data_IF_201184924456
#
_entry.id   IF_201184924456
#
_cell.length_a   1.000
_cell.length_b   1.000
_cell.length_c   1.000
_cell.angle_alpha   90.00
_cell.angle_beta   90.00
_cell.angle_gamma   90.00
#
_symmetry.space_group_name_H-M   'P 1'
#
loop_
_entity.id
_entity.type
_entity.pdbx_description
1 polymer ?
#
# COMPACT_ATOMS: atom_id res chain seq x y z
N UNK A 1 22.38 -8.19 16.16
CA UNK A 1 22.92 -6.99 15.50
C UNK A 1 23.99 -7.22 14.04
N UNK A 2 23.33 -6.58 12.83
CA UNK A 2 24.14 -6.12 11.69
C UNK A 2 25.09 -5.31 11.49
N UNK A 3 26.70 -5.71 11.04
CA UNK A 3 27.41 -4.77 10.82
C UNK A 3 27.34 -4.89 9.31
N UNK A 4 27.49 -3.36 8.73
CA UNK A 4 27.85 -2.96 7.04
C UNK A 4 28.81 -1.93 7.09
N UNK A 5 29.62 -2.67 6.02
CA UNK A 5 30.44 -1.11 6.21
C UNK A 5 29.97 -0.43 4.87
N UNK A 6 30.76 0.77 5.24
CA UNK A 6 30.34 1.81 3.79
C UNK A 6 31.61 2.56 3.74
N UNK A 7 32.06 2.73 2.58
CA UNK A 7 33.01 4.00 2.30
C UNK A 7 32.19 5.23 2.44
N UNK A 8 33.13 6.79 2.66
CA UNK A 8 32.50 7.43 2.88
C UNK A 8 31.51 8.26 1.89
N UNK A 9 31.28 7.87 0.88
CA UNK A 9 30.64 8.71 -0.40
C UNK A 9 29.18 7.36 -0.30
N UNK A 10 29.68 6.63 -0.15
CA UNK A 10 28.44 5.50 0.07
C UNK A 10 27.64 5.83 1.32
N UNK A 11 28.18 5.87 2.67
CA UNK A 11 27.23 6.46 3.51
C UNK A 11 26.70 7.45 3.38
N UNK A 12 27.33 8.73 2.58
CA UNK A 12 26.74 9.99 2.23
C UNK A 12 25.29 9.98 1.43
N UNK A 13 25.68 8.92 0.60
CA UNK A 13 24.54 8.75 -0.63
C UNK A 13 23.44 7.80 0.32
N UNK A 14 23.47 6.74 1.10
CA UNK A 14 22.42 6.20 1.77
C UNK A 14 22.00 7.34 3.14
N UNK A 15 22.59 8.04 3.49
CA UNK A 15 22.17 9.40 4.71
C UNK A 15 21.07 10.34 3.77
N UNK A 16 21.43 10.90 2.63
CA UNK A 16 20.65 11.42 1.94
C UNK A 16 18.99 10.48 1.22
N UNK A 17 19.31 9.50 0.67
CA UNK A 17 17.74 8.34 0.55
C UNK A 17 17.32 7.90 1.83
N UNK A 18 18.25 7.64 3.29
CA UNK A 18 17.03 7.79 4.62
C UNK A 18 16.28 8.95 4.77
N UNK A 19 16.78 10.17 4.17
CA UNK A 19 16.25 11.77 4.31
C UNK A 19 15.07 11.52 3.45
N UNK A 20 15.01 11.45 2.48
CA UNK A 20 14.23 11.59 1.16
C UNK A 20 13.51 10.99 1.42
N UNK A 21 13.36 9.88 2.50
CA UNK A 21 12.18 8.70 2.76
C UNK A 21 11.54 8.56 4.19
N UNK A 22 12.33 9.84 4.91
CA UNK A 22 11.65 10.29 6.51
C UNK A 22 12.07 9.29 7.08
N UNK A 23 13.29 8.79 7.10
CA UNK A 23 13.73 8.23 8.08
C UNK A 23 15.20 7.91 8.72
N UNK A 24 15.24 7.08 9.67
CA UNK A 24 17.03 7.61 10.35
C UNK A 24 18.00 6.52 9.39
N UNK A 25 18.93 6.02 9.03
CA UNK A 25 20.25 5.49 8.35
C UNK A 25 19.26 4.06 8.95
N UNK A 26 19.76 3.22 10.06
CA UNK A 26 19.06 2.43 10.52
C UNK A 26 18.14 2.10 10.35
N UNK A 27 16.74 2.59 10.03
CA UNK A 27 15.37 2.04 9.83
C UNK A 27 15.36 1.86 8.46
N UNK A 28 16.04 2.80 7.47
CA UNK A 28 16.17 2.63 6.16
C UNK A 28 16.70 1.58 5.95
N UNK A 29 18.47 1.01 6.53
CA UNK A 29 18.64 -0.26 6.21
C UNK A 29 17.81 -0.93 6.46
N UNK A 30 17.32 -1.17 7.63
CA UNK A 30 16.61 -2.44 8.20
C UNK A 30 15.26 -2.86 7.14
N UNK A 31 14.74 -2.11 6.77
CA UNK A 31 14.07 -1.73 5.71
C UNK A 31 14.05 -2.51 4.27
N UNK A 32 15.00 -1.64 4.13
CA UNK A 32 15.48 -2.70 2.93
C UNK A 32 15.78 -4.10 2.81
N UNK A 33 17.06 -4.30 3.71
CA UNK A 33 17.43 -5.42 4.26
C UNK A 33 16.23 -6.34 4.30
N UNK A 34 14.96 -6.19 5.34
CA UNK A 34 13.60 -6.96 4.84
C UNK A 34 12.69 -7.00 3.57
N UNK A 35 13.01 -6.04 2.87
CA UNK A 35 12.27 -6.16 1.87
C UNK A 35 13.03 -7.11 0.60
N UNK A 36 14.45 -6.81 0.22
CA UNK A 36 15.08 -8.02 0.02
C UNK A 36 14.85 -9.25 0.51
N UNK A 37 14.96 -9.61 1.57
CA UNK A 37 14.75 -10.94 1.93
C UNK A 37 13.04 -11.22 1.64
N UNK A 38 12.41 -10.60 1.10
CA UNK A 38 10.76 -10.67 0.98
C UNK A 38 9.88 -11.20 1.83
N UNK A 39 10.28 -10.15 3.17
CA UNK A 39 9.28 -10.41 4.87
C UNK A 39 8.49 -9.64 4.45
N UNK A 40 8.53 -8.23 4.02
CA UNK A 40 8.00 -6.84 4.27
C UNK A 40 8.37 -5.79 2.88
N UNK A 41 7.36 -5.21 2.23
CA UNK A 41 7.46 -4.27 1.29
C UNK A 41 7.73 -2.62 2.15
N UNK A 42 8.68 -2.12 1.14
CA UNK A 42 9.06 -0.69 1.53
C UNK A 42 8.34 -0.24 1.08
N UNK A 43 7.90 0.96 1.90
CA UNK A 43 6.33 1.76 1.85
C UNK A 43 6.84 2.88 1.82
N UNK A 44 7.22 3.99 1.06
CA UNK A 44 7.58 5.68 1.55
C UNK A 44 5.89 5.99 2.04
N UNK A 45 6.44 7.19 2.71
CA UNK A 45 5.08 8.39 3.11
C UNK A 45 3.96 8.36 2.05
N UNK A 46 4.27 8.60 1.08
CA UNK A 46 3.42 8.99 -0.34
C UNK A 46 2.53 7.72 -0.81
N UNK A 47 3.35 6.06 -0.53
CA UNK A 47 2.72 4.94 -0.69
C UNK A 47 1.61 4.91 0.56
N UNK A 48 2.13 5.16 1.62
CA UNK A 48 1.40 4.88 3.17
C UNK A 48 0.11 5.68 3.24
N UNK A 49 0.39 6.64 2.37
CA UNK A 49 -0.94 7.83 2.33
C UNK A 49 -2.08 6.97 1.29
N UNK A 50 -1.37 6.94 -0.03
CA UNK A 50 -2.24 6.06 -0.72
C UNK A 50 -3.04 4.89 -0.61
N UNK A 51 -2.46 4.12 0.12
CA UNK A 51 -3.01 2.61 1.17
C UNK A 51 -4.13 3.25 2.22
N UNK A 52 -3.63 4.19 2.91
CA UNK A 52 -4.55 4.72 3.73
C UNK A 52 -5.87 5.16 3.67
N UNK A 53 -5.79 5.89 2.01
CA UNK A 53 -7.65 6.55 1.75
C UNK A 53 -8.16 5.04 1.37
N UNK A 54 -7.19 4.26 0.41
CA UNK A 54 -7.66 3.11 0.06
C UNK A 54 -8.16 2.19 1.08
N UNK A 55 -7.79 1.74 2.48
CA UNK A 55 -8.22 1.02 3.68
C UNK A 55 -9.56 2.06 3.70
N UNK A 56 -9.83 3.28 4.00
CA UNK A 56 -10.56 4.58 4.41
C UNK A 56 -11.99 4.19 3.15
N UNK A 57 -11.86 3.77 2.27
CA UNK A 57 -12.67 3.71 0.80
C UNK A 57 -13.54 1.93 1.14
N UNK A 58 -12.57 1.19 1.13
CA UNK A 58 -13.17 -0.14 1.98
C UNK A 58 -13.92 -0.06 3.06
N UNK A 59 -13.28 0.42 3.87
CA UNK A 59 -14.37 0.59 4.92
C UNK A 59 -15.33 0.99 5.02
N UNK A 60 -15.39 1.87 4.12
CA UNK A 60 -17.27 2.63 3.52
C UNK A 60 -17.75 1.31 2.68
N UNK A 61 -17.47 0.71 1.68
CA UNK A 61 -18.11 0.22 1.04
C UNK A 61 -18.22 -1.01 2.04
N UNK A 62 -17.94 -1.60 2.67
CA UNK A 62 -18.27 -2.91 3.76
C UNK A 62 -18.94 -2.03 4.56
N UNK A 63 -19.01 -1.21 4.89
CA UNK A 63 -20.26 -0.63 5.93
C UNK A 63 -21.43 -1.07 5.33
N UNK A 64 -21.91 -0.15 3.86
CA UNK A 64 -22.80 0.09 2.77
C UNK A 64 -23.13 -1.34 2.63
N UNK A 65 -22.31 -2.10 2.08
CA UNK A 65 -22.62 -3.71 1.71
C UNK A 65 -23.07 -4.22 3.35
N UNK A 66 -22.49 -4.04 4.43
CA UNK A 66 -23.17 -4.85 5.92
C UNK A 66 -24.64 -4.45 6.13
N UNK A 67 -24.94 -3.39 5.89
CA UNK A 67 -26.09 -2.54 5.91
C UNK A 67 -27.20 -3.24 4.71
N UNK A 68 -26.61 -3.42 3.64
CA UNK A 68 -27.59 -4.23 2.47
C UNK A 68 -28.24 -5.34 3.03
N UNK A 69 -27.15 -6.38 3.43
CA UNK A 69 -27.19 -7.47 4.05
C UNK A 69 -27.95 -7.48 4.70
N UNK A 70 -28.06 -6.69 6.35
CA UNK A 70 -29.27 -6.87 7.42
C UNK A 70 -30.20 -5.87 6.68
N UNK A 71 -30.57 -5.33 5.87
CA UNK A 71 -31.82 -5.03 5.30
C UNK A 71 -32.33 -6.16 4.47
N UNK A 72 -31.40 -6.89 3.94
CA UNK A 72 -32.93 -8.50 3.47
C UNK A 72 -32.77 -9.27 4.17
N UNK A 73 -31.50 -9.39 5.41
CA UNK A 73 -31.84 -10.38 6.57
C UNK A 73 -33.16 -10.46 7.55
N UNK A 74 -33.46 -8.86 7.50
CA UNK A 74 -34.46 -8.46 7.88
C UNK A 74 -35.78 -8.33 7.45
N UNK A 75 -35.92 -8.88 6.13
CA UNK A 75 -37.47 -9.08 4.73
C UNK A 75 -37.04 -7.43 3.84
N UNK A 76 -36.50 -6.69 4.27
CA UNK A 76 -36.56 -5.65 3.85
C UNK A 76 -36.18 -5.01 1.96
N UNK A 77 -36.56 -4.84 1.23
CA UNK A 77 -36.01 -4.55 0.12
C UNK A 77 -35.33 -2.97 0.02
N UNK A 78 -34.13 -2.74 0.12
CA UNK A 78 -33.16 -1.56 -0.33
C UNK A 78 -33.63 -0.97 -1.74
N UNK A 79 -33.95 0.70 -1.57
CA UNK A 79 -34.32 0.92 -2.83
C UNK A 79 -32.80 0.51 -4.09
N UNK A 80 -33.47 0.23 -5.09
CA UNK A 80 -32.61 -0.24 -6.18
C UNK A 80 -31.58 0.48 -6.87
N UNK A 81 -32.00 1.72 -6.77
CA UNK A 81 -30.51 2.47 -6.81
C UNK A 81 -29.72 2.96 -5.69
N UNK A 82 -29.95 2.70 -4.82
CA UNK A 82 -28.97 2.64 -3.64
C UNK A 82 -28.36 0.82 -3.72
N UNK A 83 -28.59 0.15 -4.07
CA UNK A 83 -27.75 -1.08 -4.04
C UNK A 83 -27.16 -0.94 -5.49
N UNK A 84 -27.76 -0.46 -6.63
CA UNK A 84 -27.02 -0.04 -7.44
C UNK A 84 -25.51 0.33 -7.55
N UNK A 85 -26.17 1.85 -6.46
CA UNK A 85 -24.64 2.63 -6.35
C UNK A 85 -23.86 2.22 -5.33
N UNK A 86 -24.13 1.47 -4.57
CA UNK A 86 -23.13 0.39 -3.79
C UNK A 86 -22.26 -0.77 -3.85
N UNK A 87 -22.77 -1.51 -4.91
CA UNK A 87 -22.04 -1.96 -5.82
C UNK A 87 -21.36 -1.83 -7.08
N UNK A 88 -21.73 -0.62 -7.56
CA UNK A 88 -20.23 -0.16 -8.24
C UNK A 88 -19.37 0.62 -7.55
N UNK A 89 -19.90 1.50 -6.17
CA UNK A 89 -18.81 1.89 -5.53
C UNK A 89 -17.79 0.88 -5.26
N UNK A 90 -18.24 0.02 -4.61
CA UNK A 90 -17.42 -1.13 -4.55
C UNK A 90 -16.40 -1.78 -5.46
N UNK A 91 -17.34 -1.95 -6.94
CA UNK A 91 -16.40 -2.38 -7.92
C UNK A 91 -15.21 -1.13 -8.18
N UNK A 92 -15.54 -0.01 -8.26
CA UNK A 92 -14.51 0.80 -8.19
C UNK A 92 -13.41 1.14 -7.07
N UNK A 93 -13.90 1.30 -5.85
CA UNK A 93 -12.76 1.06 -4.95
C UNK A 93 -12.02 -0.79 -5.05
N UNK A 94 -12.52 -1.29 -5.57
CA UNK A 94 -11.77 -2.60 -5.08
C UNK A 94 -11.14 -2.55 -6.61
N UNK A 95 -11.39 -2.50 -7.84
CA UNK A 95 -10.30 -2.18 -9.35
C UNK A 95 -9.19 -1.47 -9.04
N UNK A 96 -9.79 -0.17 -7.94
CA UNK A 96 -8.25 0.79 -7.98
C UNK A 96 -7.42 0.42 -6.98
N UNK A 97 -7.87 -0.24 -5.67
CA UNK A 97 -7.43 -1.25 -4.83
C UNK A 97 -6.38 -1.87 -5.35
N UNK A 98 -6.79 -3.39 -6.20
CA UNK A 98 -6.11 -3.65 -7.15
C UNK A 98 -4.96 -3.71 -8.25
N UNK A 99 -5.51 -2.12 -8.80
CA UNK A 99 -4.43 -1.33 -9.52
C UNK A 99 -3.49 -0.65 -9.01
N UNK A 100 -3.47 -0.28 -7.92
CA UNK A 100 -2.42 0.29 -6.69
C UNK A 100 -1.64 -0.23 -6.53
N UNK A 101 -1.84 -1.85 -5.59
CA UNK A 101 -0.95 -2.80 -5.56
C UNK A 101 -0.27 -3.30 -6.69
N UNK A 102 -0.87 -3.56 -7.32
CA UNK A 102 0.56 -4.13 -8.77
C UNK A 102 1.04 -3.24 -9.08
N UNK A 103 0.66 -1.82 -9.02
CA UNK A 103 1.43 -0.77 -9.53
C UNK A 103 3.00 -0.71 -8.52
N UNK A 104 2.74 -0.45 -7.31
CA UNK A 104 3.41 -0.94 -5.74
C UNK A 104 4.59 -2.31 -5.91
N UNK A 105 3.95 -3.31 -6.45
CA UNK A 105 4.57 -4.85 -6.82
C UNK A 105 5.47 -4.58 -7.92
N UNK A 106 4.87 -3.79 -9.07
CA UNK A 106 6.22 -3.56 -9.94
C UNK A 106 7.13 -2.70 -9.63
N UNK A 107 6.73 -1.92 -9.06
CA UNK A 107 7.88 -0.60 -8.52
C UNK A 107 8.69 -1.62 -7.87
N UNK A 108 8.67 -1.98 -7.06
CA UNK A 108 9.46 -3.51 -5.87
C UNK A 108 10.27 -3.79 -7.02
N UNK A 109 9.43 -4.47 -8.10
CA UNK A 109 10.09 -5.80 -8.72
C UNK A 109 11.09 -4.96 -9.64
N UNK A 110 11.11 -3.29 -10.39
CA UNK A 110 12.02 -3.07 -11.11
C UNK A 110 13.00 -2.35 -9.67
N UNK A 111 12.91 -1.94 -9.28
CA UNK A 111 13.90 -1.87 -8.34
C UNK A 111 14.75 -2.72 -7.87
N UNK A 112 13.93 -3.84 -7.78
CA UNK A 112 15.07 -4.76 -7.47
C UNK A 112 16.12 -5.62 -8.85
N UNK A 113 15.64 -5.37 -10.09
CA UNK A 113 16.19 -5.85 -11.32
C UNK A 113 16.85 -4.34 -11.88
N UNK A 114 18.14 -4.16 -10.69
CA UNK A 114 18.52 -2.86 -11.23
C UNK A 114 18.82 -2.98 -12.71
N UNK A 115 19.27 -1.51 -13.30
CA UNK A 115 18.88 -1.76 -14.76
C UNK A 115 20.29 -1.83 -14.82
N UNK A 116 20.85 -3.39 -15.87
CA UNK A 116 22.03 -3.61 -15.62
C UNK A 116 22.87 -2.68 -16.72
N UNK A 117 23.83 -2.25 -15.47
CA UNK A 117 25.33 -1.38 -15.64
C UNK A 117 26.46 -2.04 -15.09
#
# INVERSE_FOLDING_TARGET
>A
MAHVRFSASEFDALEAAARAAGMTVSAFVRSLSTEGAGVRPFLGDGDRAVLGLLADGMRVVGGNLNQIARAFNTGRIPAEEDLVGTVRDAHVIATTVAAELASMTRRSAAARRGKGA
#
